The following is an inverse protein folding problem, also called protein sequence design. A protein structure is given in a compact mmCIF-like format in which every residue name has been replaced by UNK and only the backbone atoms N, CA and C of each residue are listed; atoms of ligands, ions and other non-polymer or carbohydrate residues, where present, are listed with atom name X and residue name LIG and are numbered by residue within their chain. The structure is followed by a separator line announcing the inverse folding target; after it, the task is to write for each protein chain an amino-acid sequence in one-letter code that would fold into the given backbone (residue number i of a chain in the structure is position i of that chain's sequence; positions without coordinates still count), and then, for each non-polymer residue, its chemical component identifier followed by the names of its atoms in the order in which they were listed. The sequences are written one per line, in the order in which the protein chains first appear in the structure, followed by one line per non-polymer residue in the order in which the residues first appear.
data_IF_074965265080
#
_entry.id   IF_074965265080
#
_cell.length_a   1.000
_cell.length_b   1.000
_cell.length_c   1.000
_cell.angle_alpha   90.00
_cell.angle_beta   90.00
_cell.angle_gamma   90.00
#
_symmetry.space_group_name_H-M   'P 1'
#
loop_
_entity.id
_entity.type
_entity.pdbx_description
1 polymer ?
#
# COMPACT_ATOMS: atom_id res chain seq x y z
N UNK A 1 29.41 18.58 31.56
CA UNK A 1 29.94 18.45 30.38
C UNK A 1 29.82 16.49 30.53
N UNK A 2 28.85 16.18 29.83
CA UNK A 2 28.53 14.62 30.03
C UNK A 2 28.29 14.10 28.82
N UNK A 3 28.85 13.69 27.82
CA UNK A 3 28.39 12.95 26.40
C UNK A 3 27.96 11.78 26.65
N UNK A 4 26.31 11.51 26.18
CA UNK A 4 25.64 10.28 26.50
C UNK A 4 25.74 9.83 25.18
N UNK A 5 26.70 8.52 25.04
CA UNK A 5 27.16 7.70 24.03
C UNK A 5 26.04 7.00 23.61
N UNK A 6 25.55 7.30 22.31
CA UNK A 6 24.49 6.28 21.85
C UNK A 6 24.81 5.13 21.28
N UNK A 7 24.56 3.46 22.19
CA UNK A 7 25.38 2.49 21.23
C UNK A 7 24.02 2.68 20.22
N UNK A 8 24.28 2.69 18.92
CA UNK A 8 23.65 1.69 18.34
C UNK A 8 23.67 0.11 18.27
N UNK A 9 22.34 -0.51 18.59
CA UNK A 9 22.48 -1.87 18.27
C UNK A 9 21.76 -2.38 17.09
N UNK A 10 22.92 -2.96 16.33
CA UNK A 10 23.04 -3.40 15.05
C UNK A 10 21.87 -4.99 15.47
N UNK A 11 20.68 -5.30 15.62
CA UNK A 11 19.85 -6.08 15.61
C UNK A 11 19.95 -6.82 14.02
N UNK A 12 21.27 -7.67 13.83
CA UNK A 12 20.80 -8.74 12.70
C UNK A 12 20.16 -9.81 13.17
N UNK A 13 18.84 -9.56 11.99
CA UNK A 13 18.14 -10.54 11.72
C UNK A 13 18.95 -11.97 10.98
N UNK A 14 19.45 -12.73 11.54
CA UNK A 14 19.95 -13.82 11.14
C UNK A 14 18.45 -14.83 10.78
N UNK A 15 18.13 -14.43 9.60
CA UNK A 15 16.59 -15.52 8.48
C UNK A 15 17.48 -16.60 8.78
N UNK A 16 17.31 -17.72 10.00
CA UNK A 16 18.00 -19.04 9.70
C UNK A 16 16.71 -19.48 8.77
N UNK A 17 17.23 -20.05 7.61
CA UNK A 17 16.77 -21.09 6.56
C UNK A 17 16.32 -22.36 7.13
N UNK A 18 15.28 -22.54 7.59
CA UNK A 18 14.56 -23.50 8.01
C UNK A 18 14.45 -24.08 6.64
N UNK A 19 15.50 -25.57 6.16
CA UNK A 19 15.29 -26.32 5.05
C UNK A 19 13.49 -26.76 4.86
N UNK A 20 12.95 -26.09 3.95
CA UNK A 20 11.51 -26.46 3.78
C UNK A 20 11.67 -27.37 2.78
N UNK A 21 11.05 -28.62 3.37
CA UNK A 21 11.53 -29.61 2.21
C UNK A 21 10.35 -29.08 1.54
N UNK A 22 10.91 -29.47 -0.04
CA UNK A 22 10.39 -28.94 -1.51
C UNK A 22 9.38 -30.51 -1.78
N UNK A 23 7.61 -29.96 -0.97
CA UNK A 23 6.99 -30.80 -1.27
C UNK A 23 6.43 -30.32 -2.87
N UNK A 24 6.74 -31.97 -3.77
CA UNK A 24 6.81 -32.05 -5.09
C UNK A 24 5.65 -30.73 -5.63
N UNK A 25 6.24 -29.48 -6.21
CA UNK A 25 5.71 -28.62 -6.92
C UNK A 25 4.90 -29.36 -7.94
N UNK A 26 4.05 -29.61 -8.31
CA UNK A 26 3.32 -29.96 -9.62
C UNK A 26 3.90 -29.04 -10.59
N UNK A 27 4.51 -29.30 -12.02
CA UNK A 27 5.40 -28.22 -12.37
C UNK A 27 3.90 -28.05 -13.71
N UNK A 28 3.29 -26.88 -13.01
CA UNK A 28 2.31 -26.19 -13.51
C UNK A 28 2.66 -25.30 -15.08
N UNK A 29 2.61 -26.12 -16.16
CA UNK A 29 3.09 -25.92 -17.26
C UNK A 29 2.16 -24.53 -17.74
N UNK A 30 1.36 -23.99 -16.73
CA UNK A 30 1.18 -22.60 -16.90
C UNK A 30 1.99 -21.26 -16.38
N UNK A 31 3.51 -22.00 -15.09
CA UNK A 31 3.82 -20.72 -14.93
C UNK A 31 4.00 -19.79 -15.57
N UNK A 32 3.96 -18.29 -15.61
CA UNK A 32 3.95 -17.01 -15.85
C UNK A 32 4.57 -15.98 -14.98
N UNK A 33 5.75 -15.56 -15.47
CA UNK A 33 6.53 -15.21 -14.99
C UNK A 33 6.46 -13.05 -14.94
N UNK A 34 5.91 -12.95 -15.37
CA UNK A 34 5.57 -11.60 -15.62
C UNK A 34 3.59 -11.56 -15.07
N UNK A 35 3.17 -10.44 -14.37
CA UNK A 35 1.77 -9.82 -14.64
C UNK A 35 1.55 -8.14 -14.46
N UNK A 36 0.29 -7.79 -14.74
CA UNK A 36 0.12 -6.89 -14.54
C UNK A 36 -1.21 -6.46 -13.95
N UNK A 37 -1.13 -5.91 -13.08
CA UNK A 37 -2.49 -5.95 -11.25
C UNK A 37 -2.54 -4.64 -11.68
N UNK A 38 -4.39 -4.41 -10.72
CA UNK A 38 -4.51 -3.54 -10.13
C UNK A 38 -5.51 -3.93 -8.97
N UNK A 39 -6.45 -2.72 -8.40
CA UNK A 39 -7.37 -3.23 -7.44
C UNK A 39 -8.73 -2.84 -7.76
N UNK A 40 -9.37 -3.36 -7.10
CA UNK A 40 -11.06 -2.99 -7.19
C UNK A 40 -11.26 -1.84 -6.47
N UNK A 41 -10.42 -1.64 -5.63
CA UNK A 41 -10.66 -0.04 -5.13
C UNK A 41 -11.07 0.83 -5.89
N UNK A 42 -10.44 1.35 -7.38
CA UNK A 42 -10.35 2.20 -8.45
C UNK A 42 -11.84 2.21 -8.91
N UNK A 43 -13.03 1.38 -8.71
CA UNK A 43 -14.33 1.51 -8.85
C UNK A 43 -14.65 2.34 -7.78
N UNK A 44 -14.26 2.94 -6.55
CA UNK A 44 -14.69 3.86 -5.92
C UNK A 44 -14.37 5.28 -6.77
N UNK A 45 -13.71 5.63 -8.25
CA UNK A 45 -13.77 6.63 -8.68
C UNK A 45 -15.21 6.88 -9.38
N UNK A 46 -16.07 5.79 -9.56
CA UNK A 46 -17.54 5.59 -10.38
C UNK A 46 -18.65 6.08 -9.10
N UNK A 47 -18.15 6.26 -7.66
CA UNK A 47 -19.29 6.52 -6.78
C UNK A 47 -19.57 7.98 -6.95
N UNK A 48 -21.01 8.39 -7.35
CA UNK A 48 -21.55 9.48 -7.89
C UNK A 48 -21.15 10.50 -6.40
N UNK A 49 -20.26 10.76 -6.18
CA UNK A 49 -19.18 12.03 -5.31
C UNK A 49 -18.88 13.21 -5.72
N UNK A 50 -19.13 14.42 -5.67
CA UNK A 50 -18.06 15.87 -5.89
C UNK A 50 -17.00 15.45 -6.05
N UNK A 51 -16.52 15.09 -5.37
CA UNK A 51 -15.10 14.59 -5.21
C UNK A 51 -14.95 13.18 -4.77
N UNK A 52 -14.74 12.11 -6.03
CA UNK A 52 -14.18 10.92 -5.88
C UNK A 52 -12.77 11.00 -6.01
N UNK A 53 -12.52 9.81 -4.78
CA UNK A 53 -11.14 9.59 -4.63
C UNK A 53 -10.07 9.73 -5.18
N UNK A 54 -10.10 10.02 -6.74
CA UNK A 54 -9.22 9.59 -8.04
C UNK A 54 -8.08 8.56 -7.80
N UNK A 55 -8.77 7.28 -7.60
CA UNK A 55 -7.66 6.33 -7.16
C UNK A 55 -7.15 5.91 -8.76
N UNK A 56 -6.13 5.76 -8.76
CA UNK A 56 -5.28 4.99 -10.21
C UNK A 56 -4.26 4.11 -9.36
N UNK A 57 -4.26 2.61 -9.65
CA UNK A 57 -3.49 1.91 -9.14
C UNK A 57 -2.93 0.37 -10.32
N UNK A 58 -1.97 1.11 -10.63
CA UNK A 58 -1.09 -0.15 -11.55
C UNK A 58 0.22 -0.45 -10.83
N UNK A 59 -0.04 -2.01 -11.17
CA UNK A 59 1.18 -3.29 -10.63
C UNK A 59 1.68 -3.78 -11.63
N UNK A 60 3.19 -3.66 -11.88
CA UNK A 60 3.79 -4.53 -12.29
C UNK A 60 4.53 -5.21 -12.01
N UNK A 61 4.64 -6.76 -12.22
CA UNK A 61 5.35 -7.41 -11.44
C UNK A 61 5.89 -8.73 -12.29
N UNK A 62 7.01 -9.34 -11.14
CA UNK A 62 7.94 -10.26 -11.84
C UNK A 62 8.24 -11.70 -10.64
N UNK A 63 7.35 -12.71 -10.72
CA UNK A 63 8.01 -14.18 -10.07
C UNK A 63 9.36 -14.52 -10.22
N UNK A 64 10.25 -14.17 -8.72
CA UNK A 64 11.44 -15.09 -8.93
C UNK A 64 11.60 -16.64 -8.81
N UNK A 65 10.58 -16.76 -8.07
CA UNK A 65 10.66 -18.43 -7.88
C UNK A 65 9.12 -18.25 -7.95
N UNK A 66 9.01 -19.35 -7.89
CA UNK A 66 7.41 -20.34 -7.27
C UNK A 66 7.05 -19.62 -6.15
N UNK A 67 7.24 -19.12 -5.20
CA UNK A 67 7.38 -18.59 -4.27
C UNK A 67 7.49 -17.10 -3.65
N UNK A 68 8.21 -16.63 -4.71
CA UNK A 68 8.55 -15.05 -4.23
C UNK A 68 8.21 -14.49 -6.10
N UNK A 69 7.60 -13.27 -4.93
CA UNK A 69 7.02 -12.46 -6.47
C UNK A 69 7.91 -10.48 -5.83
N UNK A 70 8.37 -10.11 -6.57
CA UNK A 70 8.37 -8.69 -6.66
C UNK A 70 8.10 -7.72 -7.47
N UNK A 71 7.41 -6.85 -7.18
CA UNK A 71 6.96 -5.92 -7.87
C UNK A 71 6.82 -4.23 -8.06
N UNK A 72 6.95 -3.90 -8.78
CA UNK A 72 6.69 -1.99 -8.58
C UNK A 72 5.06 -1.66 -8.68
N UNK A 73 4.31 -0.81 -7.75
CA UNK A 73 3.35 -0.42 -8.16
C UNK A 73 2.81 0.91 -8.59
N UNK A 74 2.68 1.57 -8.56
CA UNK A 74 2.56 3.17 -9.07
C UNK A 74 0.83 2.96 -8.49
N UNK A 75 1.16 4.32 -7.76
CA UNK A 75 -0.25 4.49 -6.92
C UNK A 75 -0.42 6.21 -6.77
N UNK A 76 -2.11 6.36 -7.14
CA UNK A 76 -2.30 8.00 -7.04
C UNK A 76 -3.61 8.25 -5.93
N UNK A 77 -4.03 8.73 -5.20
CA UNK A 77 -5.45 8.97 -4.52
C UNK A 77 -5.22 10.44 -3.84
N UNK A 78 -6.31 10.61 -3.91
CA UNK A 78 -6.79 11.95 -3.21
C UNK A 78 -7.87 11.21 -1.42
N UNK A 79 -7.37 11.97 -0.44
CA UNK A 79 -7.97 11.75 0.82
C UNK A 79 -8.05 12.89 1.52
N UNK A 80 -8.78 13.07 2.69
CA UNK A 80 -8.89 14.05 3.85
C UNK A 80 -8.54 13.26 5.11
N UNK A 81 -8.61 12.35 5.10
CA UNK A 81 -8.01 11.29 6.79
C UNK A 81 -6.68 11.25 6.64
N UNK A 82 -6.18 11.67 7.60
CA UNK A 82 -4.66 11.36 7.62
C UNK A 82 -4.00 10.16 7.46
N UNK A 83 -4.57 8.90 7.65
CA UNK A 83 -4.19 7.53 6.70
C UNK A 83 -4.04 7.10 5.48
N UNK A 84 -4.49 8.25 4.64
CA UNK A 84 -4.97 7.84 3.08
C UNK A 84 -5.68 6.93 2.43
N UNK A 85 -7.12 6.24 3.52
CA UNK A 85 -7.84 5.14 3.31
C UNK A 85 -8.82 6.63 1.97
N UNK A 86 -8.89 5.94 0.73
CA UNK A 86 -9.33 6.36 -0.64
C UNK A 86 -10.99 6.33 0.16
N UNK A 87 -11.53 5.66 0.73
CA UNK A 87 -12.83 5.38 1.32
C UNK A 87 -13.23 6.34 2.57
N UNK A 88 -12.41 6.96 3.04
CA UNK A 88 -12.95 7.60 4.00
C UNK A 88 -13.95 8.71 3.74
N UNK A 89 -14.13 9.79 4.77
CA UNK A 89 -15.25 10.29 4.71
C UNK A 89 -14.48 12.23 3.92
N UNK A 90 -15.23 12.25 3.07
CA UNK A 90 -14.46 13.21 1.91
C UNK A 90 -14.61 14.50 2.72
N UNK A 91 -13.82 15.27 2.35
CA UNK A 91 -13.16 16.83 2.88
C UNK A 91 -14.51 17.69 3.31
N UNK A 92 -15.37 17.52 2.54
CA UNK A 92 -16.60 18.59 2.19
C UNK A 92 -17.54 18.00 3.48
N UNK A 93 -16.93 16.43 4.37
CA UNK A 93 -18.27 16.31 5.36
C UNK A 93 -18.19 17.29 6.58
N UNK A 94 -18.98 17.56 6.79
CA UNK A 94 -19.78 18.58 8.09
C UNK A 94 -19.11 17.97 9.43
N UNK A 95 -18.54 18.64 10.40
CA UNK A 95 -18.23 18.10 11.34
C UNK A 95 -16.63 17.81 11.97
N UNK A 96 -16.64 17.61 10.68
CA UNK A 96 -14.94 16.22 10.61
C UNK A 96 -13.91 17.71 10.59
N UNK A 97 -14.06 19.07 10.18
CA UNK A 97 -12.91 19.90 10.42
C UNK A 97 -12.06 20.05 9.31
N UNK A 98 -11.84 19.25 8.59
CA UNK A 98 -10.81 18.68 7.46
C UNK A 98 -10.78 20.45 6.55
N UNK A 99 -9.18 20.85 6.89
CA UNK A 99 -8.73 21.94 5.98
C UNK A 99 -8.92 22.25 4.68
N UNK A 100 -9.10 20.30 4.00
CA UNK A 100 -9.18 20.71 2.60
C UNK A 100 -8.84 19.45 2.37
N UNK A 101 -8.29 18.76 1.04
CA UNK A 101 -7.44 17.04 1.30
C UNK A 101 -6.01 17.49 0.44
N UNK A 102 -5.53 16.26 0.59
CA UNK A 102 -4.06 15.48 0.25
C UNK A 102 -4.41 15.16 -1.29
N UNK A 103 -3.48 15.45 -2.10
CA UNK A 103 -3.17 14.28 -3.17
C UNK A 103 -1.63 13.72 -3.57
N UNK A 104 -1.64 12.27 -3.37
CA UNK A 104 -0.61 11.99 -3.19
C UNK A 104 -0.47 10.39 -4.49
N UNK A 105 0.76 10.49 -4.46
CA UNK A 105 1.10 9.98 -6.02
C UNK A 105 2.78 9.25 -5.45
N UNK A 106 2.68 7.68 -5.40
CA UNK A 106 4.00 6.91 -5.12
C UNK A 106 4.27 5.81 -6.19
N UNK A 107 5.74 5.21 -6.20
CA UNK A 107 5.77 4.77 -6.68
C UNK A 107 6.49 3.33 -5.28
N UNK A 108 6.01 2.38 -5.42
CA UNK A 108 6.23 1.18 -4.18
C UNK A 108 7.06 0.26 -4.69
N UNK A 109 8.11 -0.29 -3.97
CA UNK A 109 8.31 -1.18 -4.38
C UNK A 109 7.88 -2.36 -3.12
N UNK A 110 7.06 -3.76 -3.47
CA UNK A 110 6.42 -5.07 -3.41
C UNK A 110 7.68 -5.84 -3.39
N UNK A 111 7.45 -6.85 -2.39
CA UNK A 111 7.86 -8.08 -2.09
C UNK A 111 6.92 -8.81 -1.28
N UNK A 112 6.19 -10.43 -1.65
CA UNK A 112 5.35 -10.89 -1.54
C UNK A 112 6.26 -12.17 -1.97
N UNK A 113 5.67 -13.23 -0.67
CA UNK A 113 6.03 -14.45 -0.77
C UNK A 113 4.85 -15.38 -0.20
N UNK A 114 4.98 -16.39 -1.24
CA UNK A 114 3.78 -17.31 -0.52
C UNK A 114 4.33 -18.15 0.58
N UNK A 115 3.76 -18.86 1.43
CA UNK A 115 4.40 -19.02 2.92
C UNK A 115 3.62 -20.38 3.60
N UNK A 116 2.27 -20.70 2.56
CA UNK A 116 1.68 -21.91 2.21
C UNK A 116 0.74 -22.00 1.55
N UNK A 117 0.80 -23.03 0.78
CA UNK A 117 -0.08 -22.75 -0.44
C UNK A 117 -0.38 -22.04 -1.21
N UNK A 118 -1.71 -21.15 -1.28
CA UNK A 118 -1.90 -20.20 -2.13
C UNK A 118 -2.10 -18.77 -1.44
N UNK A 119 -1.51 -18.97 0.44
CA UNK A 119 -1.60 -17.73 1.37
C UNK A 119 0.28 -17.32 0.97
N UNK A 120 -0.32 -15.67 1.38
CA UNK A 120 1.05 -15.30 0.70
C UNK A 120 1.15 -14.31 1.61
N UNK A 121 1.96 -13.64 2.35
CA UNK A 121 2.56 -12.33 2.90
C UNK A 121 3.27 -11.62 2.24
N UNK A 122 3.13 -10.03 2.33
CA UNK A 122 3.69 -9.24 1.52
C UNK A 122 3.60 -8.19 2.64
N UNK A 123 5.12 -7.67 1.79
CA UNK A 123 5.58 -5.65 2.45
C UNK A 123 5.61 -4.92 1.21
N UNK A 124 5.29 -3.59 1.45
CA UNK A 124 5.22 -2.62 0.18
C UNK A 124 5.50 -1.72 0.95
N UNK A 125 6.52 -0.79 0.44
CA UNK A 125 7.51 0.45 0.69
C UNK A 125 7.32 1.48 -0.22
N UNK A 126 6.50 2.64 -0.22
CA UNK A 126 6.25 3.72 -0.95
C UNK A 126 6.57 4.89 -0.31
N UNK A 127 7.55 5.64 -1.28
CA UNK A 127 7.89 7.10 -0.86
C UNK A 127 6.89 7.18 -1.74
N UNK A 128 5.76 8.45 -1.46
CA UNK A 128 4.79 9.55 -1.46
C UNK A 128 5.33 10.87 -1.48
N UNK A 129 4.62 11.42 -2.77
CA UNK A 129 4.82 12.94 -2.74
C UNK A 129 3.12 13.30 -2.58
N UNK A 130 3.10 14.27 -1.87
CA UNK A 130 1.66 14.66 -1.58
C UNK A 130 1.51 16.32 -1.61
N UNK A 131 0.84 16.39 -2.25
CA UNK A 131 0.07 17.88 -2.33
C UNK A 131 -1.19 18.13 -1.60
N UNK A 132 -0.86 18.85 -1.09
CA UNK A 132 -2.00 20.17 0.18
C UNK A 132 -2.69 20.90 -0.39
N UNK A 133 -3.77 20.69 -0.75
CA UNK A 133 -5.61 21.58 -1.47
C UNK A 133 -5.77 21.91 -0.72
N UNK A 134 -6.39 23.20 0.07
CA UNK A 134 -7.15 23.49 0.43
C UNK A 134 -9.36 23.16 -0.01
N UNK A 135 -10.36 23.69 1.08
CA UNK A 135 -11.55 23.73 0.16
C UNK A 135 -12.04 24.32 -0.94
N UNK A 136 -11.01 25.29 -1.57
CA UNK A 136 -10.94 26.07 -3.04
C UNK A 136 -10.71 25.38 -3.73
N UNK A 137 -9.78 24.49 -3.56
CA UNK A 137 -9.02 23.80 -4.41
C UNK A 137 -7.89 24.01 -4.90
N UNK A 138 -7.24 25.49 -4.01
CA UNK A 138 -6.10 25.98 -4.32
C UNK A 138 -5.17 25.73 -3.60
N UNK A 139 -3.54 24.96 -4.07
CA UNK A 139 -2.52 24.09 -3.83
C UNK A 139 -1.96 25.03 -2.35
N UNK A 140 -1.77 24.47 -0.76
CA UNK A 140 -1.05 25.23 -0.20
C UNK A 140 0.16 24.80 -0.06
N UNK A 141 0.34 23.62 -0.13
CA UNK A 141 2.18 23.40 0.12
C UNK A 141 2.34 22.11 -0.62
N UNK A 142 3.63 21.63 -0.25
CA UNK A 142 3.89 19.73 -1.11
C UNK A 142 4.48 19.72 0.00
N UNK A 143 4.57 17.62 0.28
CA UNK A 143 5.40 17.21 1.07
C UNK A 143 5.50 15.94 0.54
N UNK A 144 6.48 15.28 1.45
CA UNK A 144 6.61 13.58 1.42
C UNK A 144 6.41 12.74 2.51
N UNK A 145 6.16 11.46 2.19
CA UNK A 145 5.86 10.66 2.86
C UNK A 145 6.69 9.25 3.10
N UNK A 146 6.48 8.90 4.03
CA UNK A 146 6.76 6.66 3.03
C UNK A 146 6.18 6.12 4.11
N UNK A 147 5.15 5.52 3.28
CA UNK A 147 3.97 4.60 3.55
C UNK A 147 3.91 3.07 3.06
N UNK A 148 3.93 2.16 4.72
CA UNK A 148 4.34 0.80 4.11
C UNK A 148 3.07 0.31 4.15
N UNK A 149 3.13 -0.83 3.32
CA UNK A 149 1.92 -2.29 4.07
C UNK A 149 2.11 -3.19 3.88
N UNK A 150 1.57 -4.18 5.16
CA UNK A 150 2.14 -5.28 5.35
C UNK A 150 0.82 -6.28 5.33
N UNK A 151 0.95 -7.10 4.61
CA UNK A 151 -0.36 -7.68 3.76
C UNK A 151 -0.39 -9.35 4.58
N UNK A 152 -1.56 -9.97 4.30
CA UNK A 152 -1.45 -11.09 4.23
C UNK A 152 -2.82 -11.42 3.20
N UNK A 153 -3.05 -12.50 2.94
CA UNK A 153 -3.61 -12.87 1.55
C UNK A 153 -3.76 -13.89 1.04
N UNK A 154 -4.84 -14.22 -0.03
CA UNK A 154 -5.10 -15.53 -0.53
C UNK A 154 -4.73 -15.37 -1.99
N UNK A 155 -4.18 -16.35 -2.75
CA UNK A 155 -4.07 -15.60 -4.12
C UNK A 155 -5.21 -16.81 -5.20
N UNK A 156 -5.99 -16.20 -6.02
CA UNK A 156 -6.65 -17.43 -6.09
C UNK A 156 -6.62 -17.02 -7.66
N UNK A 157 -6.02 -18.48 -8.69
CA UNK A 157 -6.13 -18.62 -9.67
C UNK A 157 -7.32 -18.93 -10.73
N UNK A 158 -7.28 -17.42 -11.83
CA UNK A 158 -8.72 -18.21 -12.67
C UNK A 158 -8.10 -17.87 -14.07
N UNK A 159 -8.67 -18.78 -15.23
CA UNK A 159 -9.09 -19.04 -16.09
C UNK A 159 -7.65 -19.87 -16.67
N UNK A 160 -7.15 -20.45 -16.10
CA UNK A 160 -5.88 -21.11 -16.01
C UNK A 160 -4.78 -20.94 -15.71
N UNK A 161 -4.70 -19.71 -14.66
CA UNK A 161 -4.00 -19.41 -14.72
C UNK A 161 -3.54 -17.44 -14.81
N UNK A 162 -4.34 -17.41 -16.33
CA UNK A 162 -4.18 -16.52 -17.02
C UNK A 162 -4.63 -14.98 -16.03
N UNK A 163 -5.35 -15.25 -15.06
CA UNK A 163 -5.57 -13.77 -14.19
C UNK A 163 -5.74 -14.65 -13.05
N UNK A 164 -5.63 -13.13 -11.88
CA UNK A 164 -5.87 -14.03 -10.89
C UNK A 164 -6.66 -13.02 -9.66
N UNK A 165 -6.78 -12.97 -9.00
CA UNK A 165 -7.46 -12.65 -7.74
C UNK A 165 -6.93 -12.47 -6.19
N UNK A 166 -6.32 -11.18 -5.70
CA UNK A 166 -5.74 -11.62 -4.19
C UNK A 166 -6.44 -11.13 -3.08
N UNK A 167 -7.58 -11.31 -2.85
CA UNK A 167 -8.13 -10.46 -1.12
C UNK A 167 -7.30 -10.60 -0.23
N UNK A 168 -6.95 -9.67 0.63
CA UNK A 168 -5.93 -9.56 1.30
C UNK A 168 -6.27 -9.18 2.75
N UNK A 169 -5.87 -8.61 4.02
CA UNK A 169 -6.26 -7.72 4.91
C UNK A 169 -4.82 -7.35 5.04
N UNK A 170 -4.59 -6.15 5.17
CA UNK A 170 -3.27 -5.22 5.67
C UNK A 170 -3.32 -4.32 7.25
N UNK A 171 -2.12 -4.20 7.41
CA UNK A 171 -1.55 -3.19 8.18
C UNK A 171 -0.72 -2.19 7.68
N UNK A 172 -1.46 -1.01 7.46
CA UNK A 172 -0.36 0.50 7.14
C UNK A 172 0.27 0.82 8.16
N UNK A 173 1.79 1.19 7.97
CA UNK A 173 2.17 2.16 8.75
C UNK A 173 2.93 3.46 8.20
N UNK A 174 2.82 4.80 8.28
CA UNK A 174 3.96 5.88 7.98
C UNK A 174 5.02 6.23 8.62
N UNK A 175 5.79 5.74 8.87
CA UNK A 175 7.19 5.63 9.45
C UNK A 175 7.60 7.38 8.84
N UNK A 176 7.68 8.06 8.53
CA UNK A 176 8.06 9.27 8.00
C UNK A 176 6.73 10.23 7.54
N UNK A 177 7.04 11.08 7.74
CA UNK A 177 5.85 12.17 7.30
C UNK A 177 6.72 13.69 7.39
N UNK A 178 7.13 14.24 5.94
CA UNK A 178 7.94 15.79 5.87
C UNK A 178 6.52 16.31 6.99
N UNK A 179 7.54 18.03 7.37
CA UNK A 179 6.81 19.03 7.62
C UNK A 179 4.82 19.27 6.98
N UNK A 180 4.09 19.38 7.63
CA UNK A 180 2.82 19.50 7.10
C UNK A 180 2.11 21.09 7.55
N UNK A 181 1.49 21.55 6.36
CA UNK A 181 0.57 23.04 6.59
C UNK A 181 -0.25 22.40 8.49
N UNK A 182 -0.37 23.85 8.70
CA UNK A 182 -0.39 23.60 10.66
C UNK A 182 -1.87 23.10 10.80
N UNK A 183 -3.02 23.76 10.02
CA UNK A 183 -4.50 22.88 10.19
C UNK A 183 -4.76 21.50 9.45
N UNK A 184 -3.36 20.90 8.70
CA UNK A 184 -3.72 19.43 7.94
C UNK A 184 -2.79 18.67 9.10
N UNK A 185 -2.01 19.10 9.80
CA UNK A 185 -0.77 18.77 10.90
C UNK A 185 -1.95 18.29 12.19
N UNK A 186 -2.77 19.36 12.34
CA UNK A 186 -3.99 19.13 13.41
C UNK A 186 -4.80 18.11 13.69
N UNK A 187 -5.20 17.80 12.34
CA UNK A 187 -5.61 16.77 11.84
C UNK A 187 -5.49 15.65 11.39
N UNK A 188 -4.21 15.73 11.38
CA UNK A 188 -3.34 14.00 11.12
C UNK A 188 -2.77 13.75 12.87
N UNK A 189 -2.36 14.89 13.61
CA UNK A 189 -1.79 14.51 14.76
C UNK A 189 -2.76 13.59 15.70
N UNK A 190 -4.17 13.65 15.35
CA UNK A 190 -5.68 12.96 16.16
C UNK A 190 -5.53 11.34 15.79
N UNK A 191 -4.62 11.30 14.32
CA UNK A 191 -4.56 9.68 14.35
C UNK A 191 -3.18 9.06 14.52
N UNK A 192 -3.79 7.75 14.30
CA UNK A 192 -2.31 6.80 14.78
C UNK A 192 -1.12 6.35 13.73
N UNK A 193 -0.07 6.38 12.98
CA UNK A 193 0.35 6.12 12.61
C UNK A 193 0.66 4.53 11.99
N UNK A 194 -0.40 4.12 12.41
CA UNK A 194 -0.75 2.87 12.30
C UNK A 194 -2.22 2.66 12.15
N UNK A 195 -2.48 2.02 10.97
CA UNK A 195 -3.81 1.42 10.68
C UNK A 195 -3.84 0.02 10.53
N UNK A 196 -4.73 -0.61 11.38
CA UNK A 196 -4.92 -2.19 11.31
C UNK A 196 -6.43 -2.46 10.38
N UNK A 197 -6.57 -3.66 9.73
CA UNK A 197 -7.49 -4.30 9.36
C UNK A 197 -7.85 -3.46 7.72
N UNK A 198 -6.89 -2.53 7.04
CA UNK A 198 -7.13 -2.68 5.67
C UNK A 198 -7.72 -3.57 4.49
N UNK A 199 -8.58 -3.95 4.14
CA UNK A 199 -8.68 -4.41 2.97
C UNK A 199 -8.25 -4.26 1.23
N UNK A 200 -7.83 -5.26 1.01
CA UNK A 200 -7.15 -5.38 -0.10
C UNK A 200 -7.93 -6.43 -1.64
N UNK A 201 -8.27 -5.87 -2.28
CA UNK A 201 -9.17 -6.90 -3.62
C UNK A 201 -7.93 -6.24 -4.74
N UNK A 202 -6.89 -6.96 -5.03
CA UNK A 202 -6.19 -6.84 -6.42
C UNK A 202 -6.91 -7.81 -6.85
N UNK A 203 -6.41 -7.76 -8.46
CA UNK A 203 -6.48 -8.31 -9.57
C UNK A 203 -5.55 -8.65 -10.14
N UNK A 204 -4.93 -9.17 -11.49
CA UNK A 204 -4.32 -8.96 -12.55
C UNK A 204 -4.18 -10.19 -13.44
N UNK A 205 -3.46 -9.84 -15.15
CA UNK A 205 -3.25 -10.66 -15.62
C UNK A 205 -1.74 -11.10 -16.08
N UNK A 206 -1.73 -12.69 -16.10
CA UNK A 206 -0.50 -13.26 -15.98
C UNK A 206 -0.20 -13.66 -17.49
N UNK A 207 1.72 -12.93 -17.69
CA UNK A 207 1.64 -13.56 -19.17
C UNK A 207 3.19 -14.25 -19.13
#
# INVERSE_FOLDING_TARGET
MHAKRFCFSWMLLTATALPAHAQYAEQDSTYRKFFLGSTLFMLANAVPDNNPPKVVYLNVGYRLTEKDVVSLEFKTWRYAWPIGIPYGKSFEAEGEGFPGYISERGVSLNYQRFVWKRVFLQADVMPAFQTFINKNGTKIDDGFQVFNTYSVGYHIKLFRDRMFFQPSIAITHRPYQSTMPPAFKQVDDRWSRFFYGQPGLHFGINF
#
